data_IF_164489660037
#
_entry.id   IF_164489660037
#
_cell.length_a   1.000
_cell.length_b   1.000
_cell.length_c   1.000
_cell.angle_alpha   90.00
_cell.angle_beta   90.00
_cell.angle_gamma   90.00
#
_symmetry.space_group_name_H-M   'P 1'
#
loop_
_entity.id
_entity.type
_entity.pdbx_description
1 polymer ?
#
# COMPACT_ATOMS: atom_id res chain seq x y z
N UNK A 1 -1.91 -5.88 2.30
CA UNK A 1 -1.12 -5.63 1.46
C UNK A 1 -2.45 -3.90 1.11
N UNK A 2 -2.76 -2.48 1.92
CA UNK A 2 -3.72 -2.31 1.51
C UNK A 2 -3.53 -1.30 0.33
N UNK A 3 -2.60 -0.64 0.76
CA UNK A 3 -1.98 -0.07 -0.53
C UNK A 3 -1.86 -0.29 -1.43
N UNK A 4 -1.31 -1.59 -1.90
CA UNK A 4 -0.98 -1.96 -3.24
C UNK A 4 -1.99 -2.87 -4.12
N UNK A 5 -3.11 -3.62 -2.30
CA UNK A 5 -4.04 -4.68 -3.12
C UNK A 5 -5.11 -3.29 -3.87
N UNK A 6 -4.97 -1.95 -3.86
CA UNK A 6 -6.22 -1.48 -4.25
C UNK A 6 -6.77 -1.47 -5.81
N UNK A 7 -5.93 -1.94 -6.50
CA UNK A 7 -6.26 -1.87 -7.95
C UNK A 7 -5.43 -2.36 -9.01
N UNK A 8 -6.02 -3.61 -9.51
CA UNK A 8 -5.78 -4.70 -10.27
C UNK A 8 -5.13 -4.14 -11.70
N UNK A 9 -4.21 -5.20 -11.89
CA UNK A 9 -3.46 -4.94 -12.96
C UNK A 9 -3.51 -5.14 -14.71
N UNK A 10 -3.98 -4.99 -15.42
CA UNK A 10 -4.19 -4.69 -16.40
C UNK A 10 -3.90 -3.89 -17.57
N UNK A 11 -2.49 -3.51 -18.43
CA UNK A 11 -2.27 -2.52 -19.42
C UNK A 11 -1.73 -2.25 -19.77
N UNK A 12 -0.71 -3.55 -20.07
CA UNK A 12 0.50 -3.67 -20.57
C UNK A 12 1.31 -3.33 -22.48
N UNK A 13 0.15 -2.20 -22.44
CA UNK A 13 0.64 -1.96 -24.05
C UNK A 13 1.11 -0.43 -24.61
N UNK A 14 1.44 -0.13 -23.38
CA UNK A 14 2.01 1.75 -23.80
C UNK A 14 2.49 1.95 -22.65
N UNK A 15 4.09 2.20 -22.22
CA UNK A 15 4.88 2.10 -21.45
C UNK A 15 4.53 3.68 -20.53
N UNK A 16 4.53 4.70 -21.38
CA UNK A 16 4.64 6.07 -21.02
C UNK A 16 3.12 6.28 -20.49
N UNK A 17 1.70 5.89 -21.32
CA UNK A 17 0.41 5.93 -20.22
C UNK A 17 0.51 5.21 -19.38
N UNK A 18 1.34 3.97 -19.13
CA UNK A 18 1.17 2.94 -17.70
C UNK A 18 2.13 4.38 -16.67
N UNK A 19 3.52 4.93 -17.06
CA UNK A 19 3.88 5.61 -16.10
C UNK A 19 3.08 6.76 -15.52
N UNK A 20 2.19 7.57 -16.46
CA UNK A 20 1.32 8.65 -15.80
C UNK A 20 0.35 8.27 -15.18
N UNK A 21 -0.22 7.20 -15.67
CA UNK A 21 -1.14 6.19 -14.77
C UNK A 21 -1.20 6.17 -13.60
N UNK A 22 0.54 5.17 -13.31
CA UNK A 22 1.10 4.78 -11.99
C UNK A 22 1.12 5.86 -10.97
N UNK A 23 2.06 7.32 -11.52
CA UNK A 23 2.29 8.16 -11.30
C UNK A 23 0.76 8.64 -10.08
N UNK A 24 -0.08 9.00 -10.92
CA UNK A 24 -1.47 9.97 -11.12
C UNK A 24 -2.00 8.96 -9.76
N UNK A 25 -2.15 7.70 -9.82
CA UNK A 25 -2.30 6.42 -8.87
C UNK A 25 -2.44 6.70 -7.36
N UNK A 26 -0.66 6.90 -7.58
CA UNK A 26 0.07 6.96 -6.14
C UNK A 26 -0.42 8.44 -6.07
N UNK A 27 -0.55 9.80 -6.25
CA UNK A 27 -0.54 10.81 -5.83
C UNK A 27 -2.23 10.55 -5.16
N UNK A 28 -3.22 10.28 -5.73
CA UNK A 28 -4.63 10.08 -5.78
C UNK A 28 -4.73 8.83 -4.00
N UNK A 29 -3.72 8.23 -4.25
CA UNK A 29 -4.01 7.27 -2.87
C UNK A 29 -3.18 7.91 -1.85
N UNK A 30 -2.45 8.47 -2.10
CA UNK A 30 -1.99 9.53 -0.53
C UNK A 30 -2.88 10.62 -0.31
N UNK A 31 -3.13 11.17 -1.40
CA UNK A 31 -4.33 11.98 -1.13
C UNK A 31 -5.58 11.69 -0.56
N UNK A 32 -5.81 10.55 -0.66
CA UNK A 32 -7.01 9.81 0.04
C UNK A 32 -6.50 9.54 1.72
N UNK A 33 -5.50 8.90 1.94
CA UNK A 33 -4.80 8.93 2.92
C UNK A 33 -4.84 10.11 4.03
N UNK A 34 -4.54 11.35 3.14
CA UNK A 34 -4.26 12.39 3.64
C UNK A 34 -6.29 13.18 4.21
N UNK A 35 -6.82 13.00 3.77
CA UNK A 35 -8.49 13.64 3.59
C UNK A 35 -9.19 12.59 4.01
N UNK A 36 -9.12 11.53 4.65
CA UNK A 36 -9.70 10.67 5.36
C UNK A 36 -9.32 10.04 6.59
N UNK A 37 -9.29 10.69 7.57
CA UNK A 37 -8.87 10.25 9.17
C UNK A 37 -9.24 8.70 9.26
N UNK A 38 -10.31 8.26 8.72
CA UNK A 38 -10.49 6.60 8.49
C UNK A 38 -9.85 5.80 7.98
N UNK A 39 -9.10 6.63 7.00
CA UNK A 39 -8.02 5.56 5.94
C UNK A 39 -6.97 5.92 6.40
N UNK A 40 -6.53 6.71 7.11
CA UNK A 40 -4.77 7.00 8.03
C UNK A 40 -4.97 6.47 8.78
N UNK A 41 -5.82 5.60 10.04
CA UNK A 41 -6.10 4.73 11.08
C UNK A 41 -5.54 3.65 10.58
N UNK A 42 -6.33 3.29 9.57
CA UNK A 42 -6.05 1.71 9.11
C UNK A 42 -4.97 1.77 8.27
N UNK A 43 -3.99 2.85 7.80
CA UNK A 43 -2.86 2.76 7.35
C UNK A 43 -1.88 2.55 8.86
N UNK A 44 -1.80 3.23 9.91
CA UNK A 44 -1.32 3.03 10.74
C UNK A 44 -1.38 1.85 11.63
N UNK A 45 -2.65 1.63 11.75
CA UNK A 45 -3.02 0.04 12.23
C UNK A 45 -2.10 -1.37 11.29
N UNK A 46 -1.92 -0.84 10.40
CA UNK A 46 -1.62 -2.10 9.15
C UNK A 46 -0.29 -1.86 9.58
N UNK A 47 0.70 -0.61 9.79
CA UNK A 47 1.94 -0.79 10.20
C UNK A 47 2.28 -1.10 11.43
N UNK A 48 1.54 -0.95 12.23
CA UNK A 48 1.65 -1.33 13.77
C UNK A 48 1.68 -3.03 13.70
N UNK A 49 1.02 -3.35 12.67
CA UNK A 49 1.03 -5.40 12.68
C UNK A 49 1.99 -5.19 12.10
N UNK A 50 2.64 -4.78 11.31
CA UNK A 50 3.64 -5.33 10.36
C UNK A 50 5.20 -5.30 11.45
N UNK A 51 5.17 -3.72 11.88
CA UNK A 51 5.91 -4.00 13.03
C UNK A 51 6.20 -4.94 14.25
N UNK A 52 5.20 -5.48 14.93
CA UNK A 52 4.49 -6.32 15.35
C UNK A 52 4.97 -8.18 14.68
N UNK A 53 4.49 -7.79 13.80
CA UNK A 53 5.20 -9.35 13.31
C UNK A 53 6.36 -9.17 13.13
N UNK A 54 7.57 -8.12 12.80
CA UNK A 54 8.67 -8.28 12.34
C UNK A 54 9.37 -8.70 13.64
N UNK A 55 9.05 -7.83 14.45
CA UNK A 55 9.60 -8.02 15.83
C UNK A 55 9.22 -9.68 16.13
N UNK A 56 8.38 -10.30 16.66
CA UNK A 56 8.30 -11.61 16.46
C UNK A 56 8.58 -12.69 15.61
N UNK A 57 9.21 -12.19 14.20
CA UNK A 57 10.27 -13.17 12.99
C UNK A 57 11.71 -12.45 13.47
N UNK A 58 12.07 -11.71 14.62
CA UNK A 58 13.64 -11.66 15.06
C UNK A 58 13.42 -10.57 13.93
N UNK A 59 12.78 -10.08 12.97
CA UNK A 59 13.48 -9.50 11.29
C UNK A 59 13.36 -10.57 10.33
N UNK A 60 13.15 -11.81 10.66
CA UNK A 60 13.06 -12.79 9.41
C UNK A 60 11.61 -12.63 8.71
N UNK A 61 11.48 -13.20 7.26
CA UNK A 61 10.24 -13.26 6.66
C UNK A 61 9.01 -13.33 7.49
N UNK A 62 7.70 -12.47 7.51
CA UNK A 62 6.75 -12.08 8.10
C UNK A 62 5.19 -12.20 7.79
N UNK A 63 5.49 -12.11 6.30
CA UNK A 63 4.12 -12.10 5.47
C UNK A 63 2.95 -13.24 6.01
N UNK A 64 3.21 -14.40 6.65
CA UNK A 64 2.55 -15.36 6.89
C UNK A 64 1.49 -14.76 8.64
N UNK A 65 2.14 -13.51 9.17
CA UNK A 65 1.86 -13.06 10.26
C UNK A 65 1.07 -11.88 9.81
N UNK A 66 0.88 -11.24 8.87
CA UNK A 66 0.31 -9.89 8.69
C UNK A 66 -0.84 -10.13 8.28
#
# INVERSE_FOLDING_TARGET
FWFWNFDGFYEFQNATKVKKKLRQRITNGFENIRENPEVQQRVRDSLERRLRACIYAEGGHFEHLI
#
